data_IF_820035639760
#
_entry.id   IF_820035639760
#
_cell.length_a   1.000
_cell.length_b   1.000
_cell.length_c   1.000
_cell.angle_alpha   90.00
_cell.angle_beta   90.00
_cell.angle_gamma   90.00
#
_symmetry.space_group_name_H-M   'P 1'
#
loop_
_entity.id
_entity.type
_entity.pdbx_description
1 polymer ?
#
# COMPACT_ATOMS: atom_id res chain seq x y z
N UNK A 1 -14.39 -22.10 -34.85
CA UNK A 1 -15.75 -21.31 -34.32
C UNK A 1 -15.41 -21.25 -33.11
N UNK A 2 -14.95 -20.10 -32.32
CA UNK A 2 -14.92 -20.46 -30.69
C UNK A 2 -16.15 -19.58 -30.14
N UNK A 3 -16.41 -20.09 -28.61
CA UNK A 3 -17.68 -19.36 -28.09
C UNK A 3 -17.10 -17.97 -27.42
N UNK A 4 -17.64 -17.10 -27.54
CA UNK A 4 -17.70 -15.86 -26.94
C UNK A 4 -18.62 -15.74 -25.56
N UNK A 5 -17.51 -15.78 -24.85
CA UNK A 5 -18.19 -15.95 -23.12
C UNK A 5 -18.21 -14.32 -22.09
N UNK A 6 -19.65 -14.05 -22.56
CA UNK A 6 -20.09 -12.63 -22.24
C UNK A 6 -20.55 -12.82 -20.75
N UNK A 7 -19.51 -12.54 -19.91
CA UNK A 7 -19.89 -12.16 -18.62
C UNK A 7 -20.89 -10.59 -18.39
N UNK A 8 -22.02 -10.77 -17.44
CA UNK A 8 -22.99 -9.59 -17.44
C UNK A 8 -22.25 -9.24 -16.33
N UNK A 9 -22.27 -7.82 -16.91
CA UNK A 9 -21.93 -6.66 -16.29
C UNK A 9 -22.76 -6.08 -14.82
N UNK A 10 -22.79 -6.82 -13.98
CA UNK A 10 -23.59 -6.15 -12.84
C UNK A 10 -23.24 -4.57 -12.46
N UNK A 11 -24.62 -3.89 -13.32
CA UNK A 11 -24.03 -2.42 -12.52
C UNK A 11 -25.19 -2.09 -11.67
N UNK A 12 -24.67 -2.15 -10.45
CA UNK A 12 -25.29 -1.60 -9.34
C UNK A 12 -25.93 0.25 -9.53
N UNK A 13 -27.18 0.49 -9.62
CA UNK A 13 -27.22 1.67 -9.55
C UNK A 13 -26.77 2.50 -8.42
N UNK A 14 -26.29 3.09 -8.18
CA UNK A 14 -25.50 4.14 -6.76
C UNK A 14 -27.07 5.34 -6.36
N UNK A 15 -28.53 4.50 -5.91
CA UNK A 15 -29.04 5.81 -5.76
C UNK A 15 -28.76 6.08 -4.43
N UNK A 16 -28.94 7.34 -4.28
CA UNK A 16 -29.20 8.67 -2.94
C UNK A 16 -28.84 7.95 -1.63
N UNK A 17 -27.59 8.48 -1.05
CA UNK A 17 -27.84 8.53 0.35
C UNK A 17 -26.75 9.00 0.54
N UNK A 18 -26.03 10.81 0.27
CA UNK A 18 -25.22 11.43 0.91
C UNK A 18 -26.04 13.03 0.92
N UNK A 19 -26.32 13.69 1.85
CA UNK A 19 -26.51 14.90 1.59
C UNK A 19 -25.09 15.79 1.49
N UNK A 20 -25.67 16.70 0.06
CA UNK A 20 -24.79 17.52 -0.54
C UNK A 20 -24.66 19.02 0.60
N UNK A 21 -23.60 19.09 0.75
CA UNK A 21 -22.96 20.05 1.37
C UNK A 21 -22.33 20.68 0.47
N UNK A 22 -22.95 21.76 -0.12
CA UNK A 22 -22.10 22.71 -0.67
C UNK A 22 -20.74 23.23 -0.76
N UNK A 23 -20.16 22.63 -1.81
CA UNK A 23 -18.29 23.11 -1.76
C UNK A 23 -18.22 23.96 -2.83
N UNK A 24 -17.72 25.25 -2.26
CA UNK A 24 -17.51 26.31 -3.20
C UNK A 24 -16.12 26.03 -4.81
N UNK A 25 -16.72 25.76 -6.02
CA UNK A 25 -15.70 25.04 -6.54
C UNK A 25 -14.85 26.29 -7.03
N UNK A 26 -13.61 26.65 -6.37
CA UNK A 26 -12.47 27.92 -6.40
C UNK A 26 -11.16 27.04 -6.10
N UNK A 27 -11.05 26.21 -5.34
CA UNK A 27 -9.45 26.09 -4.25
C UNK A 27 -9.67 24.80 -4.09
N UNK A 28 -9.20 23.55 -4.71
CA UNK A 28 -8.90 22.09 -4.89
C UNK A 28 -7.81 21.24 -5.73
N UNK A 29 -7.10 21.94 -6.39
CA UNK A 29 -6.08 21.52 -7.50
C UNK A 29 -4.63 21.76 -7.24
N UNK A 30 -4.40 22.90 -6.16
CA UNK A 30 -2.91 23.44 -6.02
C UNK A 30 -2.29 22.37 -4.74
N UNK A 31 -3.06 21.85 -3.84
CA UNK A 31 -2.39 21.81 -2.20
C UNK A 31 -2.72 20.27 -2.62
N UNK A 32 -2.84 19.23 -3.16
CA UNK A 32 -2.90 17.96 -3.42
C UNK A 32 -1.70 16.82 -3.68
N UNK A 33 -1.09 17.83 -4.93
CA UNK A 33 0.20 17.49 -5.83
C UNK A 33 1.15 18.02 -4.87
N UNK A 34 1.59 18.89 -4.07
CA UNK A 34 2.21 19.20 -3.13
C UNK A 34 2.66 17.84 -2.24
N UNK A 35 1.68 17.55 -1.77
CA UNK A 35 2.18 16.33 -0.18
C UNK A 35 2.37 15.33 -1.39
N UNK A 36 1.69 14.87 -2.58
CA UNK A 36 2.47 13.45 -2.93
C UNK A 36 3.62 12.92 -3.31
N UNK A 37 3.85 13.99 -3.75
CA UNK A 37 5.52 14.16 -4.40
C UNK A 37 6.60 14.37 -3.28
N UNK A 38 6.17 14.83 -2.17
CA UNK A 38 7.04 14.78 -1.27
C UNK A 38 7.05 13.36 -0.46
N UNK A 39 5.62 12.53 -0.54
CA UNK A 39 5.58 11.28 -0.23
C UNK A 39 6.46 10.14 -0.89
N UNK A 40 5.92 10.52 -1.94
CA UNK A 40 7.17 9.98 -3.28
C UNK A 40 8.51 10.09 -3.18
N UNK A 41 9.30 10.71 -2.75
CA UNK A 41 10.15 11.04 -2.39
C UNK A 41 10.87 9.91 -1.33
N UNK A 42 9.85 10.38 -0.27
CA UNK A 42 10.24 9.09 0.97
C UNK A 42 9.94 8.06 0.77
N UNK A 43 8.76 7.61 -0.36
CA UNK A 43 8.88 6.44 -0.20
C UNK A 43 9.56 5.51 -0.85
N UNK A 44 9.60 6.29 -2.15
CA UNK A 44 11.11 5.84 -3.08
C UNK A 44 12.53 5.98 -2.96
N UNK A 45 12.54 6.48 -1.90
CA UNK A 45 14.19 7.08 -1.53
C UNK A 45 14.81 5.87 -2.01
N UNK A 46 16.31 5.72 -2.76
CA UNK A 46 17.09 4.89 -3.02
C UNK A 46 16.79 3.19 -3.41
N UNK A 47 15.37 3.52 -4.29
CA UNK A 47 14.52 2.49 -4.94
C UNK A 47 14.17 2.94 -6.27
N UNK A 48 14.90 2.36 -7.18
CA UNK A 48 14.74 2.46 -8.80
C UNK A 48 13.86 1.38 -8.88
N UNK A 49 13.90 0.36 -9.24
CA UNK A 49 12.96 -0.34 -10.13
C UNK A 49 12.87 -1.77 -8.52
N UNK A 50 11.82 -2.48 -8.98
CA UNK A 50 11.15 -3.69 -7.57
C UNK A 50 10.84 -5.00 -8.88
N UNK A 51 11.61 -5.65 -8.33
CA UNK A 51 11.15 -7.22 -8.81
C UNK A 51 9.75 -8.33 -8.08
N UNK A 52 9.30 -8.48 -8.43
CA UNK A 52 8.23 -9.35 -7.80
C UNK A 52 7.92 -10.57 -8.28
N UNK A 53 7.37 -11.73 -7.37
CA UNK A 53 7.44 -12.59 -7.69
C UNK A 53 5.41 -13.13 -8.38
N UNK A 54 5.10 -13.45 -8.95
CA UNK A 54 3.98 -13.88 -9.69
C UNK A 54 3.34 -12.95 -10.32
N UNK A 55 1.73 -12.62 -10.62
CA UNK A 55 1.43 -11.55 -10.84
C UNK A 55 0.29 -10.47 -10.09
N UNK A 56 0.84 -9.39 -9.37
CA UNK A 56 0.55 -8.45 -8.62
C UNK A 56 -0.81 -7.87 -9.30
N UNK A 57 -1.54 -8.00 -8.21
CA UNK A 57 -3.39 -7.19 -8.17
C UNK A 57 -3.20 -5.92 -8.98
N UNK A 58 -4.01 -5.52 -9.90
CA UNK A 58 -4.11 -4.31 -10.27
C UNK A 58 -5.06 -3.24 -8.69
N UNK A 59 -4.62 -2.25 -8.40
CA UNK A 59 -4.87 -1.28 -7.32
C UNK A 59 -5.57 -0.39 -8.00
N UNK A 60 -6.73 0.27 -7.25
CA UNK A 60 -7.88 1.80 -7.33
C UNK A 60 -7.92 2.29 -6.13
N UNK A 61 -7.04 3.61 -6.30
CA UNK A 61 -7.78 4.00 -4.54
C UNK A 61 -8.25 5.72 -4.79
N UNK A 62 -9.18 5.98 -4.67
CA UNK A 62 -10.27 6.84 -4.51
C UNK A 62 -10.24 8.14 -3.92
N UNK A 63 -10.16 9.50 -3.66
CA UNK A 63 -10.21 10.55 -3.17
C UNK A 63 -9.24 11.34 -3.35
N UNK A 64 -9.45 12.70 -2.85
CA UNK A 64 -8.40 13.98 -2.69
C UNK A 64 -6.58 13.66 -2.22
N UNK A 65 -6.70 12.71 -1.45
CA UNK A 65 -5.53 12.73 -1.21
C UNK A 65 -4.35 11.17 -1.60
N UNK A 66 -5.30 10.46 -2.67
CA UNK A 66 -4.85 9.21 -3.30
C UNK A 66 -4.11 9.37 -4.66
N UNK A 67 -2.96 8.81 -4.20
CA UNK A 67 -1.79 8.61 -5.30
C UNK A 67 -1.29 6.81 -5.95
N UNK A 68 -1.15 7.06 -6.75
CA UNK A 68 -0.15 5.86 -7.06
C UNK A 68 0.97 5.94 -6.63
N UNK A 69 1.57 5.14 -6.41
CA UNK A 69 3.13 4.79 -5.59
C UNK A 69 4.17 4.21 -6.54
N UNK A 70 3.25 2.70 -6.72
CA UNK A 70 4.28 2.25 -7.67
C UNK A 70 3.55 1.70 -9.16
N UNK A 71 3.90 1.73 -10.22
CA UNK A 71 3.30 1.13 -11.45
C UNK A 71 3.85 -0.33 -11.88
N UNK A 72 3.22 -1.20 -12.66
CA UNK A 72 4.06 -2.33 -13.34
C UNK A 72 3.83 -2.26 -14.88
N UNK A 73 4.70 -2.66 -15.62
CA UNK A 73 4.27 -2.89 -16.95
C UNK A 73 3.65 -4.40 -17.18
N UNK A 74 2.66 -4.26 -17.91
CA UNK A 74 2.07 -5.65 -18.03
C UNK A 74 2.58 -6.18 -19.78
N UNK A 75 3.75 -5.63 -20.09
CA UNK A 75 4.25 -5.97 -21.32
C UNK A 75 3.66 -5.07 -22.89
N UNK A 76 2.44 -4.90 -22.63
CA UNK A 76 1.86 -3.96 -23.49
C UNK A 76 2.03 -2.28 -23.68
N UNK A 77 3.24 -2.03 -22.72
CA UNK A 77 3.25 -0.50 -22.25
C UNK A 77 1.92 -0.22 -21.30
N UNK A 78 1.37 -0.50 -20.94
CA UNK A 78 0.01 -0.18 -20.07
C UNK A 78 0.64 0.11 -18.58
N UNK A 79 1.34 0.66 -18.14
CA UNK A 79 1.02 1.25 -16.50
C UNK A 79 0.02 0.72 -15.79
N UNK A 80 0.22 -0.11 -15.10
CA UNK A 80 -0.88 -0.45 -13.84
C UNK A 80 -0.89 -0.37 -12.56
N UNK A 81 -1.42 0.56 -11.72
CA UNK A 81 -0.96 0.57 -10.16
C UNK A 81 -0.96 -0.34 -9.11
N UNK A 82 0.00 -1.02 -8.85
CA UNK A 82 0.57 -2.04 -8.13
C UNK A 82 0.71 -1.73 -6.29
N UNK A 83 1.12 -0.73 -6.45
CA UNK A 83 1.22 -0.33 -4.75
C UNK A 83 0.58 1.52 -5.01
N UNK A 84 -0.68 1.80 -3.94
CA UNK A 84 -1.27 2.96 -3.84
C UNK A 84 -1.06 3.89 -2.43
N UNK A 85 -1.16 4.88 -2.26
CA UNK A 85 -1.15 5.44 -1.13
C UNK A 85 -2.38 6.23 -1.21
N UNK A 86 -2.96 6.59 0.35
CA UNK A 86 -3.71 7.73 0.50
C UNK A 86 -3.50 7.98 2.13
N UNK A 87 -4.51 8.96 2.93
CA UNK A 87 -4.51 9.60 3.93
C UNK A 87 -6.10 9.34 4.36
N UNK A 88 -6.06 9.32 5.86
CA UNK A 88 -7.28 8.84 6.32
C UNK A 88 -7.48 9.71 7.21
N UNK A 89 -7.80 10.88 7.76
CA UNK A 89 -7.89 11.20 9.15
C UNK A 89 -6.39 12.05 9.02
N UNK A 90 -5.56 11.82 10.15
CA UNK A 90 -4.27 11.81 10.43
C UNK A 90 -3.39 10.52 10.12
N UNK A 91 -4.40 9.70 9.71
CA UNK A 91 -3.44 8.33 9.26
C UNK A 91 -2.91 8.48 8.08
N UNK A 92 -2.03 7.20 7.82
CA UNK A 92 -1.62 7.09 6.38
C UNK A 92 -1.98 5.16 6.25
N UNK A 93 -2.07 5.40 5.05
CA UNK A 93 -2.25 4.12 3.97
C UNK A 93 -1.90 3.93 3.05
N UNK A 94 -1.44 2.46 3.10
CA UNK A 94 -0.30 2.08 1.83
C UNK A 94 -0.83 0.77 1.19
N UNK A 95 -1.82 0.86 0.16
CA UNK A 95 -1.95 -0.97 -0.59
C UNK A 95 -0.99 -1.53 -0.92
N UNK A 96 -0.48 -2.68 -1.20
CA UNK A 96 -0.41 -3.31 -1.87
C UNK A 96 -0.75 -4.59 -2.42
N UNK A 97 -0.14 -4.55 -4.23
CA UNK A 97 -1.26 -5.65 -4.98
C UNK A 97 -0.80 -7.07 -4.75
N UNK A 98 0.35 -7.12 -3.59
CA UNK A 98 0.53 -8.78 -3.81
C UNK A 98 1.14 -8.57 -2.40
N UNK A 99 1.66 -9.63 -1.37
CA UNK A 99 2.16 -9.98 -0.49
C UNK A 99 3.73 -10.01 -0.87
N UNK A 100 4.30 -10.44 -1.87
CA UNK A 100 5.46 -10.20 -2.41
C UNK A 100 6.39 -9.46 -1.73
N UNK A 101 6.06 -7.94 -1.64
CA UNK A 101 6.71 -6.97 -0.75
C UNK A 101 6.56 -7.18 0.55
N UNK A 102 6.06 -8.17 1.38
CA UNK A 102 6.52 -9.06 2.51
C UNK A 102 7.10 -9.97 2.61
N UNK A 103 7.38 -10.06 1.74
CA UNK A 103 8.42 -11.92 1.80
C UNK A 103 10.02 -11.35 1.48
N UNK A 104 10.34 -10.81 2.51
CA UNK A 104 12.10 -10.14 2.66
C UNK A 104 13.16 -11.17 2.02
N UNK A 105 13.55 -10.31 0.39
CA UNK A 105 15.03 -11.43 0.52
C UNK A 105 16.19 -10.36 0.54
N UNK A 106 16.63 -10.96 1.51
CA UNK A 106 17.94 -10.40 1.79
C UNK A 106 19.21 -11.32 1.38
N UNK A 107 20.09 -11.14 0.59
CA UNK A 107 21.35 -11.87 0.79
C UNK A 107 22.34 -11.00 1.65
N UNK A 108 23.45 -11.41 2.05
CA UNK A 108 24.86 -11.20 2.93
C UNK A 108 25.01 -9.84 2.75
N UNK A 109 25.19 -9.29 1.99
CA UNK A 109 25.52 -7.52 1.73
C UNK A 109 24.79 -6.90 1.19
N UNK A 110 23.69 -7.01 0.65
CA UNK A 110 22.74 -5.86 -0.42
C UNK A 110 21.26 -6.40 0.07
N UNK A 111 20.76 -4.99 0.48
CA UNK A 111 19.12 -4.84 0.70
C UNK A 111 18.27 -5.03 -0.72
N UNK A 112 17.86 -5.75 -1.06
CA UNK A 112 16.94 -5.60 -2.62
C UNK A 112 16.27 -4.51 -2.47
N UNK A 113 15.72 -3.54 -3.90
CA UNK A 113 15.11 -2.68 -3.64
C UNK A 113 13.21 -3.07 -3.15
N UNK A 114 12.71 -4.24 -2.98
CA UNK A 114 11.58 -4.67 -2.44
C UNK A 114 11.79 -4.05 -1.01
N UNK A 115 12.78 -4.41 0.07
CA UNK A 115 12.53 -4.90 1.30
C UNK A 115 13.40 -3.01 1.62
N UNK A 116 13.99 -2.56 0.64
CA UNK A 116 13.92 -0.27 0.64
C UNK A 116 12.63 -0.25 0.76
N UNK A 117 12.03 -0.40 0.05
CA UNK A 117 10.51 0.01 -0.26
C UNK A 117 9.47 -0.31 1.06
N UNK A 118 9.42 -1.95 1.86
CA UNK A 118 8.80 -1.57 2.45
C UNK A 118 9.66 -0.76 4.12
N UNK A 119 10.74 -0.90 3.97
CA UNK A 119 11.13 -0.06 5.18
C UNK A 119 10.80 1.49 5.27
N UNK A 120 10.81 2.26 3.93
CA UNK A 120 10.70 3.34 3.45
C UNK A 120 8.85 3.69 4.22
N UNK A 121 8.17 2.37 3.53
CA UNK A 121 6.65 3.12 3.71
C UNK A 121 6.35 2.51 4.92
N UNK A 122 7.23 1.73 5.83
CA UNK A 122 6.74 1.88 7.60
C UNK A 122 6.96 2.79 8.00
N UNK A 123 8.06 3.35 7.55
CA UNK A 123 8.72 5.02 8.54
C UNK A 123 7.62 6.07 7.82
N UNK A 124 7.09 5.96 6.91
CA UNK A 124 6.33 6.69 6.16
C UNK A 124 4.70 6.56 6.55
N UNK A 125 3.99 5.44 6.58
CA UNK A 125 3.03 4.65 7.61
C UNK A 125 2.85 5.61 8.57
N UNK A 126 3.89 5.25 9.44
CA UNK A 126 3.82 5.18 11.19
C UNK A 126 4.25 6.40 11.44
N UNK A 127 4.88 7.40 10.69
CA UNK A 127 5.02 8.90 11.25
C UNK A 127 6.30 8.83 12.13
N UNK A 128 6.78 7.67 12.68
CA UNK A 128 7.67 7.64 13.92
C UNK A 128 8.96 7.58 13.32
N UNK A 129 10.03 7.94 13.97
CA UNK A 129 11.34 7.75 13.89
C UNK A 129 11.69 5.98 13.99
N UNK A 130 11.08 5.52 15.29
CA UNK A 130 11.24 4.37 15.84
C UNK A 130 9.84 3.71 15.66
N UNK A 131 9.52 3.53 14.59
CA UNK A 131 7.79 2.57 14.20
C UNK A 131 7.95 0.74 15.05
N UNK A 132 6.90 0.61 15.93
CA UNK A 132 6.81 -0.37 16.24
C UNK A 132 5.49 -1.05 14.62
N UNK A 133 5.63 -2.58 14.84
CA UNK A 133 5.23 -3.02 13.51
C UNK A 133 4.18 -4.18 14.44
N UNK A 134 2.90 -3.90 14.04
CA UNK A 134 2.44 -5.03 14.57
C UNK A 134 1.48 -6.00 12.89
N UNK A 135 2.15 -7.31 13.09
CA UNK A 135 1.62 -7.88 12.19
C UNK A 135 0.54 -9.28 12.23
N UNK A 136 -0.36 -8.97 11.20
CA UNK A 136 -1.46 -9.43 11.34
C UNK A 136 -1.70 -11.13 10.78
N UNK A 137 -1.04 -12.16 11.94
CA UNK A 137 -0.87 -13.66 11.54
C UNK A 137 -2.06 -14.00 11.19
N UNK A 138 -2.38 -14.14 9.34
CA UNK A 138 -3.20 -14.85 8.92
C UNK A 138 -2.40 -15.55 7.61
N UNK A 139 -2.00 -16.60 8.56
CA UNK A 139 -1.84 -18.11 8.15
C UNK A 139 -0.36 -17.98 7.08
N UNK A 140 0.15 -16.36 6.97
CA UNK A 140 1.13 -16.58 6.38
C UNK A 140 2.83 -17.41 6.30
N UNK A 141 3.17 -18.21 5.74
CA UNK A 141 4.18 -19.35 5.64
C UNK A 141 5.37 -18.29 6.20
N UNK A 142 5.88 -16.42 5.55
CA UNK A 142 6.40 -16.23 6.05
C UNK A 142 6.74 -14.87 6.85
N UNK A 143 5.33 -15.48 7.74
CA UNK A 143 5.62 -14.49 8.72
C UNK A 143 6.60 -13.72 10.06
N UNK A 144 7.68 -15.21 10.08
CA UNK A 144 8.96 -15.19 11.19
C UNK A 144 9.74 -14.30 10.35
N UNK A 145 10.10 -14.46 9.02
CA UNK A 145 11.19 -14.28 8.45
C UNK A 145 10.97 -12.63 8.28
N UNK A 146 9.83 -12.23 8.32
CA UNK A 146 9.46 -11.19 7.85
C UNK A 146 9.80 -10.03 9.50
N UNK A 147 9.35 -10.85 10.51
CA UNK A 147 9.47 -10.52 12.24
C UNK A 147 11.17 -10.34 11.82
N UNK A 148 12.08 -11.47 11.72
CA UNK A 148 13.53 -11.19 11.66
C UNK A 148 14.22 -10.33 11.05
N UNK A 149 13.79 -10.07 9.89
CA UNK A 149 14.23 -9.01 9.15
C UNK A 149 14.06 -7.66 9.42
N UNK A 150 12.92 -7.40 9.96
CA UNK A 150 12.29 -6.05 10.62
C UNK A 150 13.20 -5.88 11.93
N UNK A 151 13.29 -7.10 12.34
CA UNK A 151 14.24 -7.06 13.87
C UNK A 151 15.66 -6.60 13.51
N UNK A 152 16.40 -7.27 12.25
CA UNK A 152 17.78 -6.83 12.03
C UNK A 152 17.81 -5.39 11.25
N UNK A 153 16.69 -4.74 11.04
CA UNK A 153 16.48 -3.22 10.68
C UNK A 153 16.17 -2.52 11.58
N UNK A 154 16.43 -2.84 12.88
CA UNK A 154 15.98 -2.34 14.41
C UNK A 154 14.50 -1.60 14.47
N UNK A 155 13.63 -2.50 14.05
CA UNK A 155 12.23 -2.31 13.09
C UNK A 155 11.36 -3.08 14.80
N UNK A 156 11.00 -2.86 15.59
CA UNK A 156 10.44 -3.84 16.97
C UNK A 156 8.92 -4.23 16.28
N UNK A 157 8.53 -5.62 16.17
CA UNK A 157 7.43 -6.37 15.74
C UNK A 157 7.04 -7.23 16.63
N UNK A 158 5.89 -7.25 16.50
CA UNK A 158 4.75 -8.41 17.11
C UNK A 158 3.77 -8.86 16.39
N UNK A 159 3.63 -10.68 16.41
CA UNK A 159 2.72 -10.91 15.69
C UNK A 159 0.91 -10.78 16.65
N UNK A 160 -0.10 -10.63 16.10
CA UNK A 160 -0.80 -10.63 16.79
C UNK A 160 -1.80 -11.62 15.94
N UNK A 161 -2.45 -12.26 16.85
CA UNK A 161 -3.57 -13.47 16.57
C UNK A 161 -4.83 -12.31 15.57
N UNK A 162 -5.37 -13.33 14.70
CA UNK A 162 -6.59 -12.50 14.68
C UNK A 162 -7.64 -12.58 15.10
N UNK A 163 -7.99 -13.56 16.36
CA UNK A 163 -9.25 -13.36 17.38
C UNK A 163 -8.71 -12.16 18.41
N UNK A 164 -8.19 -10.84 18.20
CA UNK A 164 -8.01 -10.30 19.10
C UNK A 164 -7.35 -8.81 18.18
N UNK A 165 -8.35 -8.36 17.43
CA UNK A 165 -7.91 -6.81 17.65
C UNK A 165 -8.62 -6.11 18.36
N UNK A 166 -7.75 -4.92 18.67
CA UNK A 166 -7.90 -4.13 20.35
C UNK A 166 -9.17 -3.52 20.02
N UNK A 167 -10.15 -3.59 21.17
CA UNK A 167 -11.54 -2.74 21.09
C UNK A 167 -11.14 -1.35 20.99
N UNK A 168 -11.56 -0.94 19.32
CA UNK A 168 -11.42 0.97 19.47
C UNK A 168 -11.75 1.73 20.51
N UNK A 169 -11.61 1.14 21.57
CA UNK A 169 -11.88 2.11 22.93
C UNK A 169 -10.84 2.87 22.92
N UNK A 170 -9.48 2.41 23.00
CA UNK A 170 -7.98 3.04 23.39
C UNK A 170 -7.08 3.57 22.34
N UNK A 171 -8.01 4.40 21.31
CA UNK A 171 -6.65 4.78 20.20
C UNK A 171 -7.31 6.10 20.71
#
# INVERSE_FOLDING_TARGET
>A
MLPLILFPMLVIPFSNAFPETERNSSESSATSNVTSEDDLKVLLNNVKDIYLTGWPAVLSVYGPSAFPVLVGDTGSGILLPIAVASRYGKGKILGLGTDDFLDPEESEQIISNKNKFLLNSIHWVSKNPNPTVAIFNSTYKTSNDLVTFLGNHSIPSTLISGKELPSTEKL
#
